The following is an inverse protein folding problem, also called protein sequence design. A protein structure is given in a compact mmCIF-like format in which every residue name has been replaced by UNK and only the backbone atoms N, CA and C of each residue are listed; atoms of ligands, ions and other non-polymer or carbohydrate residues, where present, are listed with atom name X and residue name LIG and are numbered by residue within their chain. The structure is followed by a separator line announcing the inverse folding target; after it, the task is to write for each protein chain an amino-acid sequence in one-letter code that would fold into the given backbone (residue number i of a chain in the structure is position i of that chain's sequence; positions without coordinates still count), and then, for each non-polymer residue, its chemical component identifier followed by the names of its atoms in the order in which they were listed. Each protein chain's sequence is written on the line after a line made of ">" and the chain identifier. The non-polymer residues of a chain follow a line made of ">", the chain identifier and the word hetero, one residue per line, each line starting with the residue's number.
data_IF_045894540643
#
_entry.id   IF_045894540643
#
_cell.length_a   1.000
_cell.length_b   1.000
_cell.length_c   1.000
_cell.angle_alpha   90.00
_cell.angle_beta   90.00
_cell.angle_gamma   90.00
#
_symmetry.space_group_name_H-M   'P 1'
#
loop_
_entity.id
_entity.type
_entity.pdbx_description
1 polymer ?
#
# COMPACT_ATOMS: atom_id res chain seq x y z
N UNK A 1 -6.96 -3.71 12.64
CA UNK A 1 -5.31 -3.06 13.39
C UNK A 1 -4.29 -2.57 12.58
N UNK A 2 -3.91 -3.59 11.63
CA UNK A 2 -2.62 -3.19 10.89
C UNK A 2 -2.40 -2.00 9.91
N UNK A 3 -3.87 -1.53 9.57
CA UNK A 3 -4.34 -0.33 8.62
C UNK A 3 -4.46 0.81 9.15
N UNK A 4 -4.60 0.81 10.48
CA UNK A 4 -4.71 2.04 11.72
C UNK A 4 -3.03 2.32 11.88
N UNK A 5 -2.37 0.93 11.73
CA UNK A 5 -0.44 1.38 11.95
C UNK A 5 -0.04 1.52 10.59
N UNK A 6 -0.55 1.24 9.57
CA UNK A 6 -0.33 2.03 8.36
C UNK A 6 0.00 3.48 8.16
N UNK A 7 -1.53 3.83 8.42
CA UNK A 7 -1.89 5.44 8.53
C UNK A 7 -0.99 6.05 9.39
N UNK A 8 -0.94 5.85 10.43
CA UNK A 8 0.13 5.98 11.63
C UNK A 8 1.11 6.37 11.05
N UNK A 9 1.87 5.55 10.35
CA UNK A 9 3.18 5.24 9.94
C UNK A 9 3.44 6.62 8.86
N UNK A 10 2.64 6.62 8.25
CA UNK A 10 2.58 7.98 7.17
C UNK A 10 2.62 9.05 7.67
N UNK A 11 1.37 9.56 8.49
CA UNK A 11 1.45 10.43 9.40
C UNK A 11 2.80 10.92 10.10
N UNK A 12 3.32 9.85 11.00
CA UNK A 12 4.33 9.98 12.20
C UNK A 12 6.06 10.47 10.68
N UNK A 13 5.96 9.99 9.61
CA UNK A 13 7.10 9.91 8.57
C UNK A 13 6.74 11.35 8.21
N UNK A 14 5.51 12.00 7.70
CA UNK A 14 4.83 13.21 7.38
C UNK A 14 4.93 14.59 8.53
N UNK A 15 5.77 14.08 9.66
CA UNK A 15 5.38 15.07 10.63
C UNK A 15 7.08 15.09 11.59
N UNK A 16 8.13 14.04 10.71
CA UNK A 16 9.15 13.89 11.61
C UNK A 16 10.06 14.47 11.49
N UNK A 17 9.84 14.05 9.18
CA UNK A 17 11.07 14.21 8.54
C UNK A 17 11.08 15.29 8.00
N UNK A 18 11.98 15.86 7.49
CA UNK A 18 12.52 17.38 6.96
C UNK A 18 12.57 16.65 5.72
N UNK A 19 12.89 15.65 4.88
CA UNK A 19 13.09 15.50 3.66
C UNK A 19 12.02 14.32 3.62
N UNK A 20 11.08 14.60 2.98
CA UNK A 20 10.12 13.00 3.15
C UNK A 20 10.03 12.23 1.61
N UNK A 21 10.43 11.13 2.25
CA UNK A 21 10.04 10.03 1.24
C UNK A 21 8.80 9.87 0.50
N UNK A 22 7.39 9.84 1.39
CA UNK A 22 6.07 10.08 0.80
C UNK A 22 5.35 10.95 1.82
N UNK A 23 5.24 12.33 1.58
CA UNK A 23 4.14 12.77 2.18
C UNK A 23 2.85 12.63 2.22
N UNK A 24 2.04 12.76 3.25
CA UNK A 24 0.81 12.23 3.85
C UNK A 24 0.12 13.17 4.79
N UNK A 25 -0.08 14.12 4.73
CA UNK A 25 -0.80 14.99 5.59
C UNK A 25 -2.27 14.53 6.14
N UNK A 26 -2.49 14.17 5.04
CA UNK A 26 -4.64 13.91 5.48
C UNK A 26 -4.25 12.47 6.83
N UNK A 27 -3.33 11.27 6.37
CA UNK A 27 -3.45 10.53 7.18
C UNK A 27 -3.53 10.58 8.65
N UNK A 28 -2.71 11.86 9.21
CA UNK A 28 -3.37 12.71 10.50
C UNK A 28 -4.39 13.08 10.72
N UNK A 29 -5.15 13.71 9.54
CA UNK A 29 -6.28 14.35 9.26
C UNK A 29 -7.50 12.74 10.18
N UNK A 30 -7.10 11.97 9.52
CA UNK A 30 -8.25 10.88 9.68
C UNK A 30 -8.20 10.22 11.26
N UNK A 31 -7.02 10.04 11.55
CA UNK A 31 -6.87 9.52 13.01
C UNK A 31 -7.05 10.79 13.83
N UNK A 32 -7.48 9.77 14.97
CA UNK A 32 -7.92 10.54 16.01
C UNK A 32 -6.68 11.31 17.00
N UNK A 33 -6.72 11.83 17.56
CA UNK A 33 -5.59 11.81 18.53
C UNK A 33 -5.31 11.08 19.84
N UNK A 34 -6.25 9.79 19.85
CA UNK A 34 -6.20 9.02 21.10
C UNK A 34 -6.16 8.12 20.24
N UNK A 35 -6.09 8.05 19.17
CA UNK A 35 -5.33 6.47 18.44
C UNK A 35 -3.93 6.89 18.23
N UNK A 36 -3.63 8.21 17.56
CA UNK A 36 -2.30 8.36 17.38
C UNK A 36 -1.42 8.07 18.62
N UNK A 37 -2.12 8.88 20.07
CA UNK A 37 -1.57 8.73 20.99
C UNK A 37 -1.10 6.98 21.87
N UNK A 38 -2.60 6.31 21.65
CA UNK A 38 -2.62 4.71 21.75
C UNK A 38 -1.60 3.78 20.97
N UNK A 39 -0.98 4.38 19.68
CA UNK A 39 -0.20 3.63 18.48
C UNK A 39 1.16 3.82 19.04
N UNK A 40 1.48 5.04 19.33
CA UNK A 40 2.45 5.50 19.81
C UNK A 40 2.94 4.86 21.10
N UNK A 41 2.30 5.19 21.62
CA UNK A 41 3.00 4.62 23.31
C UNK A 41 2.84 2.96 22.72
N UNK A 42 2.04 1.86 22.65
CA UNK A 42 1.87 0.62 21.85
C UNK A 42 3.47 0.30 21.21
N UNK A 43 4.07 1.59 20.49
CA UNK A 43 5.29 1.14 19.73
C UNK A 43 6.74 1.34 20.94
N UNK A 44 6.11 2.64 21.78
CA UNK A 44 7.38 2.94 22.25
C UNK A 44 7.39 1.73 23.55
N UNK A 45 6.16 0.95 24.28
CA UNK A 45 6.58 -0.20 25.09
C UNK A 45 6.92 -1.25 24.41
N UNK A 46 6.61 -1.51 22.99
CA UNK A 46 6.83 -2.89 22.10
C UNK A 46 8.76 -2.64 21.55
N UNK A 47 9.05 -1.59 22.14
CA UNK A 47 10.86 -2.09 21.89
C UNK A 47 11.71 -2.54 22.22
N UNK A 48 11.20 -3.15 23.29
CA UNK A 48 12.28 -4.39 23.39
C UNK A 48 12.02 -6.12 22.85
N UNK A 49 10.77 -5.93 22.05
CA UNK A 49 10.57 -6.87 20.62
C UNK A 49 11.12 -6.85 19.47
N UNK A 50 10.85 -4.94 19.07
CA UNK A 50 11.79 -4.72 17.63
C UNK A 50 13.39 -5.13 18.04
N UNK A 51 13.82 -4.05 19.01
CA UNK A 51 15.41 -4.28 19.48
C UNK A 51 15.76 -4.26 20.99
N UNK A 52 15.65 -5.58 21.11
CA UNK A 52 16.11 -5.98 22.62
C UNK A 52 17.55 -5.10 23.48
N UNK A 53 18.46 -4.80 22.19
CA UNK A 53 19.19 -3.92 22.84
C UNK A 53 19.30 -2.37 22.76
N UNK A 54 18.34 -2.03 22.49
CA UNK A 54 17.87 -0.28 22.07
C UNK A 54 18.48 0.41 23.97
N UNK A 55 19.36 1.18 23.72
CA UNK A 55 19.32 1.98 24.76
C UNK A 55 18.95 3.45 24.68
N UNK A 56 18.60 3.89 23.31
CA UNK A 56 19.04 5.07 23.19
C UNK A 56 17.46 6.20 23.40
N UNK A 57 17.28 7.07 23.61
CA UNK A 57 16.31 7.86 23.94
C UNK A 57 14.75 8.09 23.51
N UNK A 58 14.78 7.65 22.13
CA UNK A 58 13.57 7.51 21.07
C UNK A 58 13.19 6.28 20.47
N UNK A 59 12.70 5.63 21.44
CA UNK A 59 12.14 3.92 21.43
C UNK A 59 11.16 4.11 20.33
N UNK A 60 10.43 5.49 19.88
CA UNK A 60 9.72 5.54 19.39
C UNK A 60 9.61 5.65 17.44
N UNK A 61 10.76 6.54 17.68
CA UNK A 61 11.40 6.63 16.40
C UNK A 61 12.41 5.63 16.23
N UNK A 62 12.66 4.92 16.65
CA UNK A 62 13.49 3.42 16.29
C UNK A 62 12.66 2.47 15.78
N UNK A 63 11.39 2.26 16.54
CA UNK A 63 10.69 1.38 16.07
C UNK A 63 9.82 1.62 14.81
N UNK A 64 9.76 2.96 14.40
CA UNK A 64 8.60 3.49 13.90
C UNK A 64 9.98 3.59 12.29
N UNK A 65 10.94 4.41 12.35
CA UNK A 65 11.97 4.21 11.04
C UNK A 65 12.58 3.11 11.30
N UNK A 66 12.85 2.10 12.21
CA UNK A 66 13.79 0.84 11.70
C UNK A 66 12.84 -0.48 11.29
N UNK A 67 11.65 -0.47 11.50
CA UNK A 67 10.26 -1.58 11.34
C UNK A 67 9.28 -1.47 10.98
N UNK A 68 8.73 -0.71 11.53
CA UNK A 68 7.41 -0.29 10.80
C UNK A 68 7.01 0.24 9.18
N UNK A 69 7.69 1.91 9.59
CA UNK A 69 7.28 3.05 8.45
C UNK A 69 8.35 2.63 7.22
N UNK A 70 9.38 1.74 7.10
CA UNK A 70 10.16 1.43 5.69
C UNK A 70 9.34 0.94 4.52
N UNK A 71 8.56 0.22 5.05
CA UNK A 71 7.44 -0.87 4.18
C UNK A 71 6.55 -0.26 3.81
N UNK A 72 5.45 0.72 4.48
CA UNK A 72 4.65 1.47 4.16
C UNK A 72 4.92 2.44 3.38
N UNK A 73 5.57 3.72 3.58
CA UNK A 73 6.66 4.99 2.90
C UNK A 73 6.95 4.06 1.53
N UNK A 74 7.58 2.93 1.28
CA UNK A 74 8.41 2.56 0.41
C UNK A 74 7.27 2.18 -0.65
N UNK A 75 5.43 1.47 -0.06
CA UNK A 75 5.27 1.03 -1.42
C UNK A 75 3.96 2.36 -1.26
N UNK A 76 4.30 3.15 -1.19
CA UNK A 76 2.91 4.40 -1.22
C UNK A 76 3.91 5.32 -2.21
N UNK A 77 5.06 5.78 -1.86
CA UNK A 77 6.31 6.12 -2.58
C UNK A 77 6.10 5.29 -4.32
N UNK A 78 7.08 3.87 -4.08
CA UNK A 78 6.30 3.77 -5.57
C UNK A 78 5.04 3.90 -6.19
N UNK A 79 4.10 3.63 -5.74
CA UNK A 79 2.67 3.52 -6.03
C UNK A 79 2.26 4.80 -6.65
N UNK A 80 2.56 6.11 -6.14
CA UNK A 80 2.10 7.33 -6.42
C UNK A 80 3.23 7.92 -7.76
N UNK A 81 4.59 7.17 -8.19
CA UNK A 81 5.52 7.37 -8.75
C UNK A 81 4.62 7.07 -10.14
N UNK A 82 4.14 5.49 -10.06
CA UNK A 82 3.19 4.96 -11.10
C UNK A 82 2.23 5.60 -11.66
N UNK A 83 1.22 5.77 -10.69
CA UNK A 83 -0.11 6.24 -10.78
C UNK A 83 0.21 7.84 -11.30
N UNK A 84 0.97 8.45 -11.06
CA UNK A 84 1.17 9.93 -11.55
C UNK A 84 1.54 9.50 -13.15
N UNK A 85 2.58 8.80 -13.71
CA UNK A 85 2.69 8.46 -15.37
C UNK A 85 1.78 7.97 -15.84
N UNK A 86 1.16 6.73 -14.66
CA UNK A 86 -0.04 6.03 -15.79
C UNK A 86 -1.47 7.35 -15.80
N UNK A 87 -1.73 8.39 -15.37
CA UNK A 87 -2.52 9.33 -15.70
C UNK A 87 -2.09 10.23 -16.35
N UNK A 88 -0.87 10.66 -16.44
CA UNK A 88 -0.54 11.18 -17.83
C UNK A 88 -0.44 10.49 -19.21
N UNK A 89 0.01 9.23 -19.53
CA UNK A 89 -0.48 7.87 -19.84
C UNK A 89 -1.74 7.78 -20.55
N UNK A 90 -2.46 8.25 -19.91
CA UNK A 90 -4.20 8.35 -20.27
C UNK A 90 -5.20 7.35 -19.06
N UNK A 91 -4.62 7.33 -18.31
CA UNK A 91 -5.31 6.74 -17.16
C UNK A 91 -6.19 7.89 -16.33
N UNK A 92 -7.75 7.01 -16.86
CA UNK A 92 -9.07 8.03 -16.37
C UNK A 92 -9.55 7.27 -14.94
N UNK A 93 -9.31 6.45 -14.63
CA UNK A 93 -9.91 5.89 -13.59
C UNK A 93 -8.68 5.15 -12.57
N UNK A 94 -9.31 5.44 -10.77
CA UNK A 94 -8.08 4.38 -10.14
C UNK A 94 -8.77 3.69 -9.69
N UNK A 95 -8.49 2.40 -9.27
CA UNK A 95 -8.59 1.73 -7.98
C UNK A 95 -8.04 1.32 -7.57
N UNK A 96 -8.39 1.55 -6.17
CA UNK A 96 -7.55 1.27 -5.01
C UNK A 96 -8.21 -0.24 -4.14
N UNK A 97 -7.82 -1.05 -4.78
CA UNK A 97 -8.01 -2.49 -3.97
C UNK A 97 -7.33 -2.56 -2.58
N UNK A 98 -8.41 -3.27 -1.94
CA UNK A 98 -7.89 -3.20 0.33
C UNK A 98 -7.49 -1.69 0.50
N UNK A 99 -8.56 -0.99 -0.01
CA UNK A 99 -8.12 0.43 -0.06
C UNK A 99 -7.42 0.81 1.83
N UNK A 100 -8.45 0.45 2.78
CA UNK A 100 -7.91 0.63 4.12
C UNK A 100 -8.05 2.28 4.08
N UNK A 101 -6.90 2.71 5.10
CA UNK A 101 -6.82 4.48 5.02
C UNK A 101 -6.35 4.52 4.47
N UNK A 102 -5.79 4.39 2.90
CA UNK A 102 -5.48 4.95 1.98
C UNK A 102 -5.93 6.17 1.97
N UNK A 103 -5.01 7.21 1.45
CA UNK A 103 -5.13 8.86 1.31
C UNK A 103 -5.47 8.93 -0.21
N UNK A 104 -4.49 8.13 -1.01
CA UNK A 104 -3.64 8.74 -2.63
C UNK A 104 -4.69 8.77 -3.31
N UNK A 105 -6.15 8.72 -3.15
CA UNK A 105 -7.24 8.78 -3.93
C UNK A 105 -7.99 10.47 -3.95
N UNK A 106 -7.77 10.89 -2.79
CA UNK A 106 -7.83 12.45 -2.45
C UNK A 106 -6.99 13.49 -2.66
N UNK A 107 -5.74 12.85 -3.16
CA UNK A 107 -4.84 14.01 -3.97
C UNK A 107 -4.88 13.99 -5.71
N UNK A 108 -5.68 12.99 -6.25
CA UNK A 108 -5.97 13.34 -7.93
C UNK A 108 -6.52 13.91 -8.09
N UNK A 109 -6.22 14.58 -9.16
CA UNK A 109 -7.43 15.73 -10.17
C UNK A 109 -8.40 15.03 -10.29
N UNK A 110 -9.56 16.05 -10.36
CA UNK A 110 -10.91 15.46 -10.10
C UNK A 110 -11.46 14.88 -11.26
N UNK A 111 -10.45 15.04 -12.92
CA UNK A 111 -11.37 14.50 -13.86
C UNK A 111 -11.12 13.04 -13.77
N UNK A 112 -9.88 12.51 -13.01
CA UNK A 112 -9.87 11.19 -12.29
C UNK A 112 -11.00 10.53 -11.27
N UNK A 113 -11.74 9.45 -11.96
CA UNK A 113 -12.33 8.99 -11.28
C UNK A 113 -11.74 7.93 -10.61
N UNK A 114 -12.33 7.68 -8.97
CA UNK A 114 -11.61 6.49 -8.07
C UNK A 114 -12.33 6.24 -7.14
N UNK A 115 -12.13 4.90 -7.29
CA UNK A 115 -12.82 3.26 -6.57
C UNK A 115 -12.06 3.44 -5.41
N UNK A 116 -12.97 2.87 -4.35
CA UNK A 116 -12.07 3.13 -3.04
C UNK A 116 -12.86 1.30 -2.94
N UNK A 117 -12.10 -0.10 -2.93
CA UNK A 117 -12.35 -1.04 -2.52
C UNK A 117 -11.98 -1.68 -0.94
N UNK A 118 -12.93 -2.01 -0.52
CA UNK A 118 -12.50 -2.17 1.02
C UNK A 118 -13.89 -3.30 1.41
N UNK A 119 -13.36 -4.46 2.64
CA UNK A 119 -14.78 -4.87 3.17
C UNK A 119 -15.50 -3.72 3.52
N UNK A 120 -17.20 -4.05 3.73
CA UNK A 120 -18.03 -2.92 3.95
C UNK A 120 -17.98 -2.01 5.36
N UNK A 121 -17.46 -2.98 6.66
CA UNK A 121 -17.07 -2.43 7.86
C UNK A 121 -16.32 -0.77 7.42
N UNK A 122 -15.12 -1.72 7.02
CA UNK A 122 -13.89 -0.67 6.49
C UNK A 122 -13.71 0.65 6.11
N UNK A 123 -15.01 0.60 4.95
CA UNK A 123 -15.68 1.31 3.77
C UNK A 123 -16.74 2.58 4.77
N UNK A 124 -17.29 2.01 5.57
CA UNK A 124 -18.18 2.79 6.62
C UNK A 124 -16.88 3.63 7.77
N UNK A 125 -16.22 3.10 8.44
CA UNK A 125 -15.01 3.53 9.09
C UNK A 125 -14.61 4.89 8.69
N UNK A 126 -14.22 4.46 7.14
CA UNK A 126 -13.09 5.47 6.70
C UNK A 126 -13.97 6.83 5.95
N UNK A 127 -15.47 6.34 5.68
CA UNK A 127 -15.96 7.81 5.01
C UNK A 127 -16.56 8.02 6.47
N UNK A 128 -16.50 7.69 7.62
CA UNK A 128 -17.25 8.16 8.81
C UNK A 128 -15.88 9.30 9.02
N UNK A 129 -14.70 8.83 8.93
CA UNK A 129 -13.20 9.58 9.62
C UNK A 129 -13.35 10.57 8.02
N UNK A 130 -13.66 10.31 6.99
CA UNK A 130 -13.07 11.22 5.85
C UNK A 130 -14.27 12.29 6.50
N UNK A 131 -15.45 12.00 6.64
CA UNK A 131 -16.58 13.26 6.54
C UNK A 131 -16.06 14.20 8.20
N UNK A 132 -15.36 13.34 9.27
CA UNK A 132 -15.40 13.85 10.51
C UNK A 132 -14.56 14.69 10.11
N UNK A 133 -13.33 14.47 9.71
CA UNK A 133 -12.04 15.68 9.19
C UNK A 133 -12.19 16.78 8.23
N UNK A 134 -13.76 16.63 7.47
CA UNK A 134 -14.08 17.59 6.44
C UNK A 134 -13.26 17.74 5.47
N UNK A 135 -12.97 16.57 4.93
CA UNK A 135 -12.57 16.42 3.94
C UNK A 135 -13.65 15.66 2.57
N UNK A 136 -13.76 16.61 1.56
CA UNK A 136 -14.56 16.72 0.21
C UNK A 136 -13.87 16.11 -0.29
N UNK A 137 -14.99 15.05 -1.27
CA UNK A 137 -14.31 14.54 -2.37
C UNK A 137 -15.10 13.71 -3.58
N UNK A 138 -15.86 14.54 -4.51
CA UNK A 138 -16.75 14.45 -5.04
C UNK A 138 -16.48 13.19 -6.41
N UNK A 139 -15.28 13.35 -6.73
CA UNK A 139 -14.71 11.74 -7.40
C UNK A 139 -14.24 10.67 -6.84
N UNK A 140 -14.55 10.52 -5.85
CA UNK A 140 -14.49 9.23 -5.10
C UNK A 140 -15.81 8.30 -4.82
N UNK A 141 -15.71 7.04 -5.60
CA UNK A 141 -16.61 6.15 -4.89
C UNK A 141 -16.29 4.81 -3.97
N UNK A 142 -17.29 4.65 -2.73
CA UNK A 142 -16.83 3.57 -2.31
C UNK A 142 -17.30 2.27 -2.17
N UNK A 143 -16.68 1.19 -2.30
CA UNK A 143 -17.18 -0.06 -2.92
C UNK A 143 -16.80 -1.31 -1.44
N UNK A 144 -18.05 -1.37 -0.65
CA UNK A 144 -17.93 -2.18 0.10
C UNK A 144 -18.06 -3.52 -0.54
N UNK A 145 -16.99 -4.65 -0.09
CA UNK A 145 -17.25 -5.80 -0.75
C UNK A 145 -16.12 -5.98 -0.64
N UNK A 146 -15.57 -8.05 -0.44
CA UNK A 146 -14.54 -8.90 -0.30
C UNK A 146 -14.15 -9.17 -1.90
N UNK A 147 -12.98 -9.17 -1.72
CA UNK A 147 -12.13 -9.05 -2.64
C UNK A 147 -12.00 -10.44 -2.92
N UNK A 148 -11.99 -11.55 -2.15
CA UNK A 148 -12.03 -13.02 -1.77
C UNK A 148 -13.17 -13.51 -2.95
N UNK A 149 -14.49 -12.56 -3.19
CA UNK A 149 -15.83 -13.31 -3.25
C UNK A 149 -16.08 -12.86 -4.37
N UNK A 150 -15.91 -12.19 -5.32
CA UNK A 150 -16.08 -11.12 -6.60
C UNK A 150 -17.08 -10.02 -6.27
N UNK A 151 -15.41 -8.78 -6.87
CA UNK A 151 -15.91 -7.57 -6.10
C UNK A 151 -16.34 -6.53 -8.04
N UNK A 152 -16.45 -7.54 -8.96
CA UNK A 152 -16.52 -6.78 -10.31
C UNK A 152 -17.76 -6.34 -10.21
N UNK A 153 -18.96 -7.27 -9.68
CA UNK A 153 -20.59 -6.26 -9.92
C UNK A 153 -20.40 -4.99 -8.86
N UNK A 154 -20.30 -5.09 -8.07
CA UNK A 154 -20.47 -3.85 -7.09
C UNK A 154 -19.44 -2.81 -7.98
N UNK A 155 -18.22 -3.00 -8.11
CA UNK A 155 -17.01 -2.08 -9.14
C UNK A 155 -18.21 -1.37 -10.20
N UNK A 156 -18.86 -2.25 -10.92
CA UNK A 156 -19.34 -1.69 -11.97
C UNK A 156 -20.59 -0.84 -11.58
N UNK A 157 -21.45 -1.45 -10.74
CA UNK A 157 -22.49 -0.40 -10.29
C UNK A 157 -22.25 0.71 -9.34
N UNK A 158 -21.07 0.64 -9.00
CA UNK A 158 -20.48 2.25 -8.36
C UNK A 158 -19.96 2.96 -9.94
N UNK A 159 -19.74 2.78 -11.01
CA UNK A 159 -19.93 3.52 -12.03
C UNK A 159 -18.34 3.47 -12.95
N UNK A 160 -17.72 1.96 -12.94
CA UNK A 160 -16.32 1.68 -13.23
C UNK A 160 -16.92 1.31 -14.58
N UNK A 161 -15.90 1.64 -15.92
CA UNK A 161 -15.76 1.40 -16.92
C UNK A 161 -14.92 0.42 -17.20
N UNK A 162 -15.27 -1.04 -17.40
CA UNK A 162 -14.04 -1.68 -17.70
C UNK A 162 -13.36 -1.83 -19.33
N UNK A 163 -13.63 -0.53 -19.82
CA UNK A 163 -13.56 0.32 -21.48
C UNK A 163 -12.49 0.83 -21.28
N UNK A 164 -12.31 1.59 -19.93
CA UNK A 164 -11.50 3.54 -19.73
C UNK A 164 -10.20 2.56 -19.43
N UNK A 165 -9.14 2.72 -19.54
CA UNK A 165 -7.23 2.69 -19.19
C UNK A 165 -7.74 3.01 -17.83
N UNK A 166 -7.01 2.45 -16.73
CA UNK A 166 -7.26 1.95 -15.39
C UNK A 166 -6.06 2.11 -14.81
N UNK A 167 -5.77 2.65 -13.92
CA UNK A 167 -4.60 2.38 -13.09
C UNK A 167 -5.27 1.69 -11.22
N UNK A 168 -4.49 0.63 -11.05
CA UNK A 168 -4.88 -0.22 -9.99
C UNK A 168 -3.50 -0.17 -9.23
N UNK A 169 -4.27 -0.06 -7.78
CA UNK A 169 -2.92 -0.50 -6.78
C UNK A 169 -3.70 -1.74 -5.63
N UNK A 170 -2.85 -2.71 -5.41
CA UNK A 170 -3.37 -3.35 -4.78
C UNK A 170 -2.01 -3.68 -2.91
N UNK A 171 -2.29 -2.15 -2.38
CA UNK A 171 -1.21 -2.62 -1.42
C UNK A 171 -1.13 -3.34 -0.18
N UNK A 172 0.16 -3.75 0.59
CA UNK A 172 -0.10 -3.94 1.64
C UNK A 172 -1.25 -5.45 2.30
N UNK A 173 -1.89 -6.48 0.81
CA UNK A 173 -2.79 -6.99 0.72
C UNK A 173 -2.25 -8.78 0.57
N UNK A 174 -1.30 -8.91 -0.18
CA UNK A 174 -0.54 -10.04 -0.76
C UNK A 174 -0.15 -10.82 0.45
N UNK A 175 0.01 -10.13 1.66
CA UNK A 175 0.66 -10.98 3.06
C UNK A 175 -0.26 -12.12 3.13
N UNK A 176 -1.38 -11.28 2.89
CA UNK A 176 -2.78 -11.81 4.25
C UNK A 176 -3.63 -12.82 3.23
N UNK A 177 -3.17 -13.15 1.87
CA UNK A 177 -3.93 -13.83 0.91
C UNK A 177 -3.10 -15.24 0.66
N UNK A 178 -3.18 -16.31 0.32
CA UNK A 178 -2.86 -17.09 -0.11
C UNK A 178 -2.20 -16.53 -1.56
N UNK A 179 -1.61 -17.57 -2.48
CA UNK A 179 -1.02 -17.45 -4.02
C UNK A 179 -2.27 -17.23 -4.58
N UNK A 180 -3.14 -18.63 -4.67
CA UNK A 180 -4.03 -18.39 -5.71
C UNK A 180 -5.18 -17.31 -5.65
N UNK A 181 -5.30 -16.89 -4.40
CA UNK A 181 -6.56 -15.83 -4.16
C UNK A 181 -6.18 -14.84 -4.62
N UNK A 182 -4.34 -14.24 -4.53
CA UNK A 182 -3.77 -13.14 -4.90
C UNK A 182 -3.54 -13.27 -6.28
N UNK A 183 -3.43 -14.37 -6.86
CA UNK A 183 -3.44 -14.67 -8.44
C UNK A 183 -4.43 -14.58 -9.29
N UNK A 184 -5.60 -14.75 -8.48
CA UNK A 184 -6.90 -14.73 -8.81
C UNK A 184 -7.74 -13.34 -8.84
N UNK A 185 -7.25 -12.45 -7.90
CA UNK A 185 -7.72 -10.91 -7.38
C UNK A 185 -6.90 -10.30 -9.15
N UNK A 186 -5.59 -10.30 -9.03
CA UNK A 186 -4.95 -9.80 -10.00
C UNK A 186 -5.64 -10.04 -11.19
N UNK A 187 -5.81 -11.66 -11.89
CA UNK A 187 -6.66 -12.00 -12.92
C UNK A 187 -7.91 -11.28 -13.15
N UNK A 188 -8.56 -11.54 -12.26
CA UNK A 188 -9.94 -10.64 -12.46
C UNK A 188 -9.66 -9.18 -12.91
N UNK A 189 -8.89 -8.53 -11.99
CA UNK A 189 -8.80 -7.02 -11.91
C UNK A 189 -8.51 -7.14 -13.67
N UNK A 190 -7.26 -7.68 -14.24
CA UNK A 190 -6.94 -7.16 -15.92
C UNK A 190 -8.29 -8.04 -16.66
N UNK A 191 -9.13 -9.20 -16.72
CA UNK A 191 -9.88 -9.11 -17.41
C UNK A 191 -10.93 -8.73 -17.72
N UNK A 192 -11.30 -7.57 -16.43
CA UNK A 192 -12.21 -6.25 -16.32
C UNK A 192 -11.69 -5.47 -16.50
N UNK A 193 -11.21 -4.91 -17.41
CA UNK A 193 -10.18 -3.39 -17.43
C UNK A 193 -9.50 -3.35 -19.02
N UNK A 194 -9.52 -1.97 -19.63
CA UNK A 194 -8.90 -1.89 -20.88
C UNK A 194 -7.45 -2.06 -21.36
N UNK A 195 -6.89 -2.54 -22.34
CA UNK A 195 -5.68 -2.66 -22.80
C UNK A 195 -4.66 -1.55 -21.83
N UNK A 196 -3.50 -1.85 -21.50
CA UNK A 196 -2.58 -0.94 -20.92
C UNK A 196 -3.13 -0.71 -19.90
N UNK A 197 -4.16 -0.71 -19.21
CA UNK A 197 -4.40 -0.89 -17.92
C UNK A 197 -3.10 -1.50 -16.98
N UNK A 198 -2.60 -0.89 -15.75
CA UNK A 198 -1.85 -0.95 -15.03
C UNK A 198 -1.80 -1.19 -13.33
N UNK A 199 -1.20 -2.15 -12.96
CA UNK A 199 -1.03 -2.56 -11.41
C UNK A 199 0.08 -2.23 -10.86
N UNK A 200 0.12 -1.88 -9.73
CA UNK A 200 1.07 -1.83 -8.43
C UNK A 200 0.41 -2.61 -7.44
N UNK A 201 1.60 -3.30 -6.82
CA UNK A 201 0.94 -4.36 -5.56
C UNK A 201 2.73 -3.82 -4.74
N UNK A 202 2.92 -4.78 -3.87
CA UNK A 202 3.99 -4.92 -2.93
C UNK A 202 3.92 -6.09 -2.62
N UNK A 203 4.46 -7.52 -2.02
CA UNK A 203 4.26 -8.55 -1.36
C UNK A 203 6.05 -8.60 -1.06
N UNK A 204 5.43 -9.72 -0.41
CA UNK A 204 6.67 -11.01 0.85
C UNK A 204 7.28 -11.55 -0.13
N UNK A 205 8.93 -11.42 -0.64
CA UNK A 205 9.76 -12.18 -1.65
C UNK A 205 10.15 -13.70 -0.65
N UNK A 206 10.98 -14.32 -0.79
CA UNK A 206 11.30 -15.21 -0.50
C UNK A 206 12.66 -15.01 0.27
N UNK A 207 13.31 -14.17 0.14
CA UNK A 207 14.23 -13.73 0.97
C UNK A 207 14.40 -13.43 2.70
N UNK A 208 14.69 -14.45 3.82
CA UNK A 208 14.22 -14.45 4.87
C UNK A 208 15.35 -13.25 5.85
N UNK A 209 14.20 -12.34 6.57
CA UNK A 209 15.15 -11.21 6.81
C UNK A 209 14.24 -11.50 8.72
N UNK A 210 15.12 -10.79 9.47
CA UNK A 210 14.83 -10.36 10.40
C UNK A 210 13.40 -9.74 10.74
N UNK A 211 13.52 -8.64 10.13
CA UNK A 211 12.40 -7.74 10.15
C UNK A 211 11.07 -8.62 9.63
N UNK A 212 11.24 -9.14 8.53
CA UNK A 212 9.54 -9.44 8.24
C UNK A 212 8.93 -10.54 9.14
N UNK A 213 10.39 -11.35 9.90
CA UNK A 213 9.90 -12.58 10.55
C UNK A 213 9.12 -11.58 11.72
N UNK A 214 9.56 -10.44 12.36
CA UNK A 214 9.10 -9.49 13.22
C UNK A 214 7.91 -9.00 13.20
N UNK A 215 7.73 -8.28 11.95
CA UNK A 215 6.02 -7.90 10.99
C UNK A 215 5.14 -8.87 10.98
N UNK A 216 6.10 -10.49 11.05
CA UNK A 216 4.90 -11.76 10.72
C UNK A 216 4.31 -12.09 12.25
N UNK A 217 5.20 -12.25 13.20
CA UNK A 217 4.85 -12.38 14.52
C UNK A 217 3.82 -11.03 15.48
N UNK A 218 4.46 -9.71 14.62
CA UNK A 218 2.91 -9.02 15.12
C UNK A 218 1.52 -8.74 14.26
N UNK A 219 1.59 -8.95 12.89
CA UNK A 219 0.55 -9.50 11.84
C UNK A 219 -0.32 -10.87 12.65
N UNK A 220 0.24 -11.49 13.33
CA UNK A 220 -0.39 -13.05 13.36
C UNK A 220 -0.57 -12.93 15.29
N UNK A 221 0.15 -11.47 16.35
CA UNK A 221 -0.86 -11.29 17.33
C UNK A 221 -1.73 -10.36 17.80
N UNK A 222 -1.89 -9.43 16.23
CA UNK A 222 -3.26 -8.84 16.29
C UNK A 222 -4.28 -9.35 15.17
N UNK A 223 -4.22 -11.16 14.80
CA UNK A 223 -5.02 -11.82 14.39
C UNK A 223 -5.54 -11.73 12.45
N UNK A 224 -4.21 -11.47 11.94
CA UNK A 224 -4.04 -10.91 10.40
C UNK A 224 -2.82 -11.42 10.15
N UNK A 225 -2.56 -13.37 10.11
CA UNK A 225 -1.86 -13.77 9.69
C UNK A 225 -1.28 -13.95 8.55
N UNK A 226 0.45 -14.03 8.12
CA UNK A 226 0.89 -14.03 6.87
C UNK A 226 1.04 -15.05 5.97
N UNK A 227 0.30 -15.39 4.95
CA UNK A 227 -0.19 -16.59 4.13
C UNK A 227 0.94 -16.86 3.10
N UNK A 228 1.30 -15.94 2.85
CA UNK A 228 2.19 -16.46 1.62
C UNK A 228 3.54 -15.57 1.33
N UNK A 229 4.21 -16.01 0.49
CA UNK A 229 5.39 -15.42 0.32
C UNK A 229 5.86 -16.04 -1.41
N UNK A 230 6.51 -14.91 -2.35
CA UNK A 230 6.60 -14.99 -3.30
C UNK A 230 7.61 -15.48 -4.01
N UNK A 231 8.21 -16.38 -5.23
CA UNK A 231 9.38 -15.77 -5.54
C UNK A 231 9.14 -15.14 -6.91
N UNK A 232 10.64 -14.80 -7.78
CA UNK A 232 10.16 -13.85 -8.67
C UNK A 232 9.32 -15.01 -9.76
N UNK A 233 9.91 -16.30 -10.33
CA UNK A 233 9.17 -17.22 -10.66
C UNK A 233 7.24 -17.41 -10.25
N UNK A 234 7.04 -17.38 -9.24
CA UNK A 234 5.44 -16.98 -8.78
C UNK A 234 4.76 -15.99 -9.13
N UNK A 235 6.06 -15.10 -9.61
CA UNK A 235 5.16 -13.18 -9.95
C UNK A 235 4.75 -13.67 -11.45
N UNK A 236 6.15 -14.08 -12.08
CA UNK A 236 6.04 -14.37 -13.55
C UNK A 236 4.52 -15.04 -14.12
N UNK A 237 4.41 -15.93 -13.32
CA UNK A 237 3.59 -17.08 -13.26
C UNK A 237 2.26 -16.39 -13.56
N UNK A 238 2.10 -15.48 -11.96
CA UNK A 238 0.67 -14.68 -12.20
C UNK A 238 0.44 -13.60 -13.10
N UNK A 239 1.60 -13.35 -13.25
CA UNK A 239 1.55 -11.75 -14.93
C UNK A 239 1.47 -13.05 -16.14
N UNK A 240 1.38 -14.22 -16.08
CA UNK A 240 1.31 -14.74 -17.65
C UNK A 240 -0.02 -14.94 -17.68
N UNK A 241 -0.56 -15.86 -15.99
CA UNK A 241 -1.69 -15.95 -16.26
C UNK A 241 -2.86 -15.16 -16.50
N UNK A 242 -2.61 -13.76 -15.78
CA UNK A 242 -3.38 -12.81 -16.01
C UNK A 242 -3.49 -12.03 -17.16
N UNK A 243 -2.79 -12.57 -18.20
CA UNK A 243 -2.31 -11.77 -19.37
C UNK A 243 -1.96 -10.43 -19.38
N UNK A 244 -0.62 -10.17 -18.53
CA UNK A 244 0.00 -9.10 -18.29
C UNK A 244 1.47 -9.12 -18.64
N UNK A 245 2.07 -8.31 -18.37
CA UNK A 245 3.67 -8.25 -18.51
C UNK A 245 3.99 -7.72 -16.82
N UNK A 246 5.07 -8.04 -16.74
CA UNK A 246 6.31 -7.03 -15.66
C UNK A 246 6.08 -6.14 -16.13
N UNK A 247 6.30 -4.98 -16.02
CA UNK A 247 6.95 -3.27 -16.39
C UNK A 247 8.11 -3.13 -15.82
N UNK A 248 8.09 -3.04 -14.42
CA UNK A 248 8.89 -3.01 -13.27
C UNK A 248 8.66 -4.04 -11.79
N UNK A 249 9.98 -4.19 -11.30
CA UNK A 249 10.23 -5.21 -10.32
C UNK A 249 11.07 -4.98 -9.53
N UNK A 250 10.98 -4.40 -8.50
CA UNK A 250 11.92 -3.35 -7.38
C UNK A 250 12.13 -4.14 -6.34
N UNK A 251 13.59 -4.29 -5.96
CA UNK A 251 13.73 -4.91 -4.77
C UNK A 251 14.01 -3.67 -3.54
N UNK A 252 14.48 -3.92 -2.36
CA UNK A 252 14.76 -3.07 -1.34
C UNK A 252 16.35 -2.08 -2.06
N UNK A 253 17.53 -2.77 -2.83
CA UNK A 253 17.75 -2.03 -3.22
C UNK A 253 17.67 -1.02 -4.18
N UNK A 254 16.97 -1.13 -4.98
CA UNK A 254 16.12 -0.41 -5.60
C UNK A 254 15.18 0.66 -4.86
N UNK A 255 14.69 0.42 -4.34
CA UNK A 255 13.63 1.31 -3.54
C UNK A 255 14.86 2.36 -2.71
N UNK A 256 15.21 1.77 -2.02
CA UNK A 256 16.84 2.92 -1.47
C UNK A 256 18.04 3.53 -2.71
N UNK A 257 17.74 3.28 -3.49
CA UNK A 257 18.24 3.76 -4.47
C UNK A 257 17.32 5.06 -4.81
N UNK A 258 15.95 4.41 -5.47
CA UNK A 258 14.99 6.12 -6.42
C UNK A 258 14.61 6.66 -5.40
N UNK A 259 13.84 5.82 -3.85
CA UNK A 259 13.36 7.14 -2.97
C UNK A 259 13.60 7.25 -1.55
N UNK A 260 15.05 6.30 -1.14
CA UNK A 260 15.65 6.91 0.07
C UNK A 260 16.44 7.46 0.24
N UNK A 261 17.45 7.76 -0.96
CA UNK A 261 18.39 8.43 -0.99
C UNK A 261 18.82 9.74 -0.75
N UNK A 262 18.06 10.32 -0.96
CA UNK A 262 17.34 11.74 -0.97
C UNK A 262 17.38 11.71 0.32
N UNK A 263 16.47 11.18 1.31
CA UNK A 263 16.68 11.62 2.88
C UNK A 263 17.80 10.82 3.29
N UNK A 264 18.48 9.90 3.30
CA UNK A 264 19.81 9.69 4.14
C UNK A 264 20.81 10.12 3.69
N UNK A 265 20.82 10.65 2.65
CA UNK A 265 21.78 12.21 2.56
C UNK A 265 21.51 13.34 3.33
N UNK A 266 20.74 13.64 3.82
CA UNK A 266 20.66 14.98 4.63
C UNK A 266 21.34 14.62 6.27
N UNK A 267 21.91 15.77 6.58
CA UNK A 267 23.09 15.49 7.45
C UNK A 267 22.63 15.03 8.83
N UNK A 268 20.96 15.20 8.94
CA UNK A 268 20.42 15.36 10.46
C UNK A 268 19.59 13.83 10.05
N UNK A 269 19.35 13.39 8.63
CA UNK A 269 18.76 12.40 9.33
C UNK A 269 19.03 10.88 9.50
N UNK A 270 18.07 10.36 10.81
CA UNK A 270 18.27 8.79 10.64
C UNK A 270 17.71 8.33 9.27
N UNK A 271 19.26 7.31 9.01
CA UNK A 271 18.84 6.88 7.80
C UNK A 271 17.78 5.36 7.57
N UNK A 272 16.75 5.68 6.91
CA UNK A 272 16.07 4.75 6.47
C UNK A 272 16.10 3.42 5.82
N UNK A 273 15.81 2.35 5.53
CA UNK A 273 16.80 1.60 4.80
C UNK A 273 15.12 0.45 4.53
N UNK A 274 15.01 0.31 3.05
CA UNK A 274 14.12 -0.66 2.41
C UNK A 274 13.66 -1.88 3.08
N UNK A 275 13.02 -2.34 3.40
CA UNK A 275 12.85 -3.61 3.66
C UNK A 275 13.10 -4.81 2.59
N UNK A 276 14.26 -5.56 3.18
CA UNK A 276 15.00 -6.62 2.15
C UNK A 276 14.04 -7.64 2.30
N UNK A 277 12.84 -7.95 2.71
CA UNK A 277 11.77 -9.30 2.39
C UNK A 277 10.61 -8.57 1.89
N UNK A 278 10.72 -7.64 1.06
CA UNK A 278 9.42 -7.38 0.53
C UNK A 278 10.20 -6.60 -1.00
N UNK A 279 9.17 -6.81 -2.13
CA UNK A 279 9.53 -6.24 -3.41
C UNK A 279 8.44 -5.80 -3.58
N UNK A 280 7.90 -4.75 -5.02
CA UNK A 280 7.33 -4.00 -5.96
C UNK A 280 7.16 -4.32 -6.88
N UNK A 281 5.69 -4.61 -7.57
CA UNK A 281 5.60 -4.87 -8.74
C UNK A 281 4.85 -3.98 -9.79
N UNK A 282 5.18 -3.62 -10.97
CA UNK A 282 4.11 -3.11 -12.07
C UNK A 282 3.75 -4.03 -12.86
N UNK A 283 2.44 -4.21 -13.03
CA UNK A 283 2.17 -4.64 -14.05
C UNK A 283 1.65 -3.87 -15.30
N UNK A 284 1.69 -4.47 -16.21
CA UNK A 284 0.62 -4.22 -17.64
C UNK A 284 0.17 -5.12 -18.16
N UNK A 285 -1.42 -4.70 -18.08
CA UNK A 285 -2.23 -5.28 -19.13
C UNK A 285 -1.46 -5.69 -20.71
N UNK A 286 -1.52 -6.75 -21.34
CA UNK A 286 -1.22 -7.12 -22.89
C UNK A 286 -2.16 -6.36 -23.59
N UNK A 287 -1.86 -5.80 -24.85
CA UNK A 287 -2.49 -5.46 -25.77
C UNK A 287 -3.26 -7.07 -26.38
N UNK A 288 -4.61 -6.71 -26.65
CA UNK A 288 -5.30 -8.24 -27.10
C UNK A 288 -4.69 -8.25 -28.43
N UNK A 289 -4.27 -9.03 -28.64
CA UNK A 289 -3.97 -9.82 -29.86
C UNK A 289 -5.49 -10.06 -30.28
N UNK A 290 -5.83 -9.14 -31.36
CA UNK A 290 -6.98 -9.77 -32.58
C UNK A 290 -6.67 -11.01 -32.80
#
# INVERSE_FOLDING_TARGET
>A
MTALVSCFARYYHTKTDEAKIFDDPLAGEILSESEKNAIAENMKNGIAFFDPNYSGGDPLGRVMNGFIAPSVIARSAFCKRHMENEIRLGARQYVIAAAGYDTSGYKIDRDIKVFELDRPEMIEDKVRRIYEAGIDRENISYVGCDLGKGFIPALLNAGYDPKERTFFSLLGISFYLTQDKFARCIKTLFENSASESALVFDFPNDRDCIREQKNRLLAGGAGEEMKARYSHTDIERIAGEAGALIYELADSGDIDRDFFKAHNEMKNAEPILAPEGVSYCLMVKKDGQY
#
